data_IF_463659139602
#
_entry.id   IF_463659139602
#
_cell.length_a   1.000
_cell.length_b   1.000
_cell.length_c   1.000
_cell.angle_alpha   90.00
_cell.angle_beta   90.00
_cell.angle_gamma   90.00
#
_symmetry.space_group_name_H-M   'P 1'
#
loop_
_entity.id
_entity.type
_entity.pdbx_description
1 polymer ?
#
# COMPACT_ATOMS: atom_id res chain seq x y z
N UNK A 1 -1.99 -17.02 5.96
CA UNK A 1 -2.04 -16.52 4.82
C UNK A 1 -1.27 -17.42 3.86
N UNK A 2 -2.21 -18.09 3.17
CA UNK A 2 -1.07 -18.88 1.99
C UNK A 2 -1.16 -18.40 1.18
N UNK A 3 0.21 -17.74 -0.21
CA UNK A 3 -0.06 -17.39 -1.34
C UNK A 3 0.62 -18.46 -1.90
N UNK A 4 -0.50 -18.37 -3.11
CA UNK A 4 0.16 -19.60 -4.21
C UNK A 4 1.06 -18.89 -5.21
N UNK A 5 1.85 -19.49 -6.33
CA UNK A 5 2.14 -18.48 -6.93
C UNK A 5 0.94 -19.14 -8.17
N UNK A 6 0.74 -18.24 -8.86
CA UNK A 6 -0.71 -18.78 -10.12
C UNK A 6 0.24 -19.44 -11.36
N UNK A 7 -0.39 -21.03 -10.96
CA UNK A 7 -0.28 -21.73 -12.62
C UNK A 7 -1.26 -21.41 -13.86
N UNK A 8 -0.14 -20.42 -14.17
CA UNK A 8 0.13 -20.56 -16.51
C UNK A 8 -1.21 -20.05 -16.29
N UNK A 9 -1.41 -18.42 -16.53
CA UNK A 9 -2.38 -17.55 -17.09
C UNK A 9 -2.46 -18.35 -18.73
N UNK A 10 -3.62 -19.05 -19.02
CA UNK A 10 -3.77 -19.14 -20.37
C UNK A 10 -5.41 -18.67 -21.15
N UNK A 11 -5.35 -17.63 -20.98
CA UNK A 11 -7.04 -16.78 -21.37
C UNK A 11 -6.72 -15.25 -21.73
N UNK A 12 -5.50 -14.93 -22.27
CA UNK A 12 -5.74 -13.70 -22.82
C UNK A 12 -5.47 -13.59 -24.45
N UNK A 13 -5.79 -14.70 -25.23
CA UNK A 13 -5.43 -15.16 -26.68
C UNK A 13 -7.03 -14.48 -27.20
N UNK A 14 -8.05 -14.43 -26.67
CA UNK A 14 -9.51 -14.16 -27.03
C UNK A 14 -10.13 -13.06 -26.89
N UNK A 15 -9.45 -12.08 -26.79
CA UNK A 15 -10.09 -10.48 -26.85
C UNK A 15 -9.47 -10.18 -28.44
N UNK A 16 -10.65 -9.90 -28.68
CA UNK A 16 -10.34 -8.41 -30.36
C UNK A 16 -9.77 -7.41 -30.08
N UNK A 17 -8.79 -7.16 -31.24
CA UNK A 17 -7.49 -6.10 -30.96
C UNK A 17 -7.81 -4.93 -30.05
N UNK A 18 -9.45 -4.06 -30.64
CA UNK A 18 -9.59 -2.99 -29.97
C UNK A 18 -9.70 -3.16 -28.24
N UNK A 19 -10.48 -4.67 -27.77
CA UNK A 19 -10.43 -4.61 -26.97
C UNK A 19 -9.25 -4.96 -25.54
N UNK A 20 -8.37 -5.13 -26.70
CA UNK A 20 -6.88 -5.94 -26.33
C UNK A 20 -6.33 -4.20 -25.53
N UNK A 21 -6.26 -3.68 -26.65
CA UNK A 21 -5.91 -1.85 -26.30
C UNK A 21 -6.49 -1.31 -25.48
N UNK A 22 -7.74 -1.88 -25.08
CA UNK A 22 -8.88 -0.63 -23.73
C UNK A 22 -8.79 -1.41 -22.29
N UNK A 23 -8.38 -2.96 -22.91
CA UNK A 23 -7.77 -3.65 -21.55
C UNK A 23 -5.97 -2.83 -21.02
N UNK A 24 -5.29 -2.96 -22.00
CA UNK A 24 -4.26 -2.71 -21.85
C UNK A 24 -4.42 -0.95 -21.14
N UNK A 25 -5.04 -0.07 -21.64
CA UNK A 25 -5.23 1.34 -21.79
C UNK A 25 -5.36 1.62 -19.78
N UNK A 26 -6.34 0.88 -19.87
CA UNK A 26 -7.22 1.00 -18.22
C UNK A 26 -6.00 0.03 -17.16
N UNK A 27 -5.29 -0.92 -17.42
CA UNK A 27 -4.42 -1.47 -16.17
C UNK A 27 -3.02 -0.46 -16.44
N UNK A 28 -2.82 0.42 -17.34
CA UNK A 28 -1.92 1.48 -17.68
C UNK A 28 -2.52 2.61 -16.79
N UNK A 29 -3.81 2.97 -16.67
CA UNK A 29 -4.17 4.12 -15.61
C UNK A 29 -4.57 3.56 -14.53
N UNK A 30 -4.79 1.84 -14.18
CA UNK A 30 -4.75 2.20 -12.63
C UNK A 30 -3.03 1.75 -11.81
N UNK A 31 -2.51 1.06 -12.55
CA UNK A 31 -1.22 1.39 -12.15
C UNK A 31 -0.32 2.69 -11.74
N UNK A 32 -0.78 3.93 -12.57
CA UNK A 32 -0.46 5.41 -12.61
C UNK A 32 -1.25 5.76 -11.28
N UNK A 33 -2.48 5.89 -10.53
CA UNK A 33 -3.09 5.83 -10.01
C UNK A 33 -2.70 5.50 -8.65
N UNK A 34 -2.68 4.00 -8.66
CA UNK A 34 -1.41 3.17 -7.47
C UNK A 34 -0.29 3.80 -7.09
N UNK A 35 0.65 4.11 -8.20
CA UNK A 35 1.61 5.36 -7.78
C UNK A 35 1.59 6.53 -7.17
N UNK A 36 0.65 7.05 -8.43
CA UNK A 36 0.24 8.66 -7.66
C UNK A 36 -0.05 8.68 -5.61
N UNK A 37 -1.33 7.92 -5.37
CA UNK A 37 -2.03 7.80 -4.26
C UNK A 37 -0.70 7.16 -3.55
N UNK A 38 0.35 6.47 -3.74
CA UNK A 38 1.23 6.45 -2.83
C UNK A 38 2.27 7.35 -2.42
N UNK A 39 2.48 8.31 -3.55
CA UNK A 39 3.36 9.49 -3.36
C UNK A 39 2.70 10.64 -2.96
N UNK A 40 1.38 10.64 -2.68
CA UNK A 40 0.69 11.86 -1.76
C UNK A 40 0.49 11.34 -0.51
N UNK A 41 0.04 10.22 -0.42
CA UNK A 41 -0.62 9.58 0.69
C UNK A 41 0.82 9.47 2.50
N UNK A 42 2.19 8.83 1.61
CA UNK A 42 2.52 8.54 2.60
C UNK A 42 3.88 9.99 2.99
N UNK A 43 3.76 11.01 2.09
CA UNK A 43 4.57 12.69 2.41
C UNK A 43 3.75 13.02 3.25
N UNK A 44 2.12 13.33 3.26
CA UNK A 44 1.13 13.95 3.58
C UNK A 44 0.96 13.04 5.27
N UNK A 45 1.04 11.88 5.49
CA UNK A 45 0.75 11.10 6.56
C UNK A 45 2.28 11.59 8.05
N UNK A 46 3.18 11.56 7.06
CA UNK A 46 4.37 11.34 8.10
C UNK A 46 4.62 12.93 8.87
N UNK A 47 4.17 13.96 8.51
CA UNK A 47 4.31 15.11 8.96
C UNK A 47 3.23 15.21 10.47
N UNK A 48 2.04 14.74 9.68
CA UNK A 48 1.27 14.46 10.70
C UNK A 48 1.72 13.70 12.43
N UNK A 49 1.89 12.32 12.49
CA UNK A 49 2.83 11.69 13.14
C UNK A 49 3.84 12.16 14.02
N UNK A 50 5.22 12.72 13.08
CA UNK A 50 5.88 13.84 13.59
C UNK A 50 5.74 14.77 14.48
N UNK A 51 5.24 15.49 14.41
CA UNK A 51 3.91 16.72 15.05
C UNK A 51 3.12 16.31 15.96
N UNK A 52 2.68 14.50 16.67
CA UNK A 52 1.84 13.98 17.38
C UNK A 52 3.31 13.57 18.28
N UNK A 53 4.79 13.56 17.60
CA UNK A 53 5.95 12.86 18.46
C UNK A 53 6.15 11.69 18.52
N UNK A 54 5.16 10.40 17.38
CA UNK A 54 5.31 9.45 17.24
C UNK A 54 6.58 8.87 16.92
N UNK A 55 7.56 9.95 16.13
CA UNK A 55 9.11 9.39 15.84
C UNK A 55 9.55 11.00 15.63
N UNK A 56 10.66 10.84 15.35
CA UNK A 56 11.50 11.85 15.00
C UNK A 56 12.49 11.94 14.06
N UNK A 57 12.98 12.61 13.17
CA UNK A 57 13.93 12.68 12.03
C UNK A 57 15.43 13.68 12.55
N UNK A 58 16.18 12.85 13.18
CA UNK A 58 17.13 13.78 14.41
C UNK A 58 18.36 14.51 13.35
N UNK A 59 18.25 13.41 12.55
CA UNK A 59 19.41 13.93 11.47
C UNK A 59 19.40 14.84 10.44
N UNK A 60 19.99 15.59 9.72
CA UNK A 60 20.45 16.96 9.03
C UNK A 60 19.82 16.14 7.33
N UNK A 61 18.73 16.48 6.98
CA UNK A 61 18.79 15.73 5.09
C UNK A 61 18.73 17.52 4.79
N UNK A 62 19.23 17.55 3.01
CA UNK A 62 18.49 18.09 1.96
C UNK A 62 17.73 18.69 1.46
N UNK A 63 16.88 17.76 1.90
CA UNK A 63 15.53 18.01 1.45
C UNK A 63 14.52 17.56 2.78
N UNK A 64 14.09 18.50 3.82
CA UNK A 64 13.17 18.29 4.98
C UNK A 64 12.10 19.37 4.89
N UNK A 65 11.10 18.39 4.56
CA UNK A 65 10.14 19.14 4.97
C UNK A 65 9.30 19.00 6.30
N UNK A 66 8.52 20.15 7.51
CA UNK A 66 7.88 20.01 8.43
C UNK A 66 8.85 18.98 9.19
N UNK A 67 9.79 18.50 9.49
CA UNK A 67 10.80 17.86 10.00
C UNK A 67 11.17 16.36 9.14
N UNK A 68 10.22 16.20 8.23
CA UNK A 68 10.51 14.96 7.37
C UNK A 68 11.19 14.83 6.20
N UNK A 69 12.54 14.12 6.01
CA UNK A 69 12.83 13.82 4.92
C UNK A 69 12.19 13.71 3.62
N UNK A 70 12.22 14.16 2.32
CA UNK A 70 11.67 13.87 1.03
C UNK A 70 11.87 12.69 0.85
N UNK A 71 13.18 12.50 0.72
CA UNK A 71 13.59 11.06 0.08
C UNK A 71 12.91 9.84 0.90
N UNK A 72 12.29 9.57 2.07
CA UNK A 72 12.23 8.51 2.70
C UNK A 72 10.51 8.32 2.32
N UNK A 73 10.04 9.55 1.97
CA UNK A 73 8.57 9.95 1.10
C UNK A 73 8.53 8.77 0.10
N UNK A 74 9.81 9.32 -0.79
CA UNK A 74 9.86 8.36 -1.86
C UNK A 74 10.41 6.96 -2.37
N UNK A 75 10.87 6.92 -1.24
CA UNK A 75 11.46 5.42 -0.87
C UNK A 75 10.11 4.62 -0.68
N UNK A 76 9.58 4.73 0.45
CA UNK A 76 8.31 4.14 0.70
C UNK A 76 7.65 4.01 -0.43
N UNK A 77 6.97 5.44 -0.98
CA UNK A 77 6.02 4.82 -3.04
C UNK A 77 6.62 4.13 -3.44
N UNK A 78 7.97 3.47 -3.80
CA UNK A 78 9.14 3.15 -4.77
C UNK A 78 8.57 1.70 -4.01
N UNK A 79 9.27 1.23 -2.62
CA UNK A 79 8.91 -0.19 -2.35
C UNK A 79 7.94 -0.67 -2.46
N UNK A 80 6.83 0.34 -1.95
CA UNK A 80 5.23 0.14 -2.03
C UNK A 80 4.61 0.04 -3.75
N UNK A 81 5.49 0.24 -4.62
CA UNK A 81 5.20 0.18 -6.25
C UNK A 81 5.91 -0.95 -6.70
N UNK A 82 6.90 -1.93 -6.06
CA UNK A 82 7.49 -2.57 -6.26
C UNK A 82 6.68 -3.65 -5.77
N UNK A 83 6.27 -3.78 -4.67
CA UNK A 83 5.48 -4.90 -4.08
C UNK A 83 3.97 -5.25 -5.01
N UNK A 84 3.44 -3.82 -5.19
CA UNK A 84 2.03 -4.15 -6.10
C UNK A 84 2.76 -5.00 -7.69
N UNK A 85 3.63 -4.48 -8.12
CA UNK A 85 4.29 -5.29 -9.30
C UNK A 85 4.99 -6.48 -9.45
N UNK A 86 5.43 -6.88 -8.42
CA UNK A 86 5.90 -7.98 -7.93
C UNK A 86 4.69 -8.80 -7.71
N UNK A 87 3.87 -8.49 -7.20
CA UNK A 87 2.41 -9.53 -6.68
C UNK A 87 2.16 -9.64 -8.13
N UNK A 88 2.01 -8.87 -8.70
CA UNK A 88 1.39 -9.14 -10.54
C UNK A 88 2.55 -10.43 -11.07
N UNK A 89 3.38 -9.60 -11.33
CA UNK A 89 4.61 -10.28 -11.95
C UNK A 89 4.56 -12.14 -11.30
N UNK A 90 5.01 -11.85 -10.12
CA UNK A 90 4.86 -13.10 -9.81
C UNK A 90 3.58 -13.85 -9.44
N UNK A 91 2.52 -13.25 -9.93
CA UNK A 91 1.00 -14.00 -10.20
C UNK A 91 0.70 -14.64 -8.89
N UNK A 92 0.88 -13.73 -7.69
CA UNK A 92 0.28 -13.85 -6.40
C UNK A 92 -1.49 -14.12 -6.24
N UNK A 93 -1.79 -15.26 -5.72
CA UNK A 93 -2.94 -15.20 -5.57
C UNK A 93 -3.44 -16.21 -4.12
N UNK A 94 -4.49 -14.99 -3.27
CA UNK A 94 -4.92 -15.48 -1.83
C UNK A 94 -5.52 -16.25 -2.05
N UNK A 95 -5.19 -17.13 -1.41
CA UNK A 95 -6.04 -18.27 -1.00
C UNK A 95 -7.25 -18.25 0.36
N UNK A 96 -8.34 -18.55 -0.13
CA UNK A 96 -8.87 -18.15 0.85
C UNK A 96 -9.08 -16.96 1.90
N UNK A 97 -8.76 -15.70 1.33
CA UNK A 97 -9.07 -14.79 1.40
C UNK A 97 -10.47 -14.24 1.99
N UNK A 98 -11.23 -13.33 3.28
CA UNK A 98 -12.04 -12.80 3.65
C UNK A 98 -12.20 -11.23 3.27
N UNK A 99 -11.88 -10.90 1.88
CA UNK A 99 -11.76 -9.46 1.48
C UNK A 99 -12.50 -8.75 2.81
N UNK A 100 -13.78 -8.96 2.60
CA UNK A 100 -14.56 -7.95 4.01
C UNK A 100 -14.04 -7.98 5.27
N UNK A 101 -13.53 -8.87 5.85
CA UNK A 101 -13.14 -8.98 7.36
C UNK A 101 -12.06 -8.32 7.54
N UNK A 102 -11.02 -8.96 6.14
CA UNK A 102 -10.01 -7.97 6.33
C UNK A 102 -9.45 -6.70 5.77
N UNK A 103 -10.15 -6.34 5.32
CA UNK A 103 -10.68 -4.74 5.22
C UNK A 103 -11.17 -4.00 6.82
N UNK A 104 -12.21 -4.75 7.21
CA UNK A 104 -12.85 -4.17 8.82
C UNK A 104 -10.94 -4.19 9.43
N UNK A 105 -10.90 -5.49 9.65
CA UNK A 105 -9.55 -5.41 10.63
C UNK A 105 -8.12 -4.24 9.86
N UNK A 106 -8.19 -4.57 9.18
CA UNK A 106 -6.78 -3.47 8.19
C UNK A 106 -7.45 -1.88 9.04
N UNK A 107 -8.85 -1.74 8.59
CA UNK A 107 -9.36 -0.36 9.34
C UNK A 107 -9.27 -0.02 10.40
N UNK A 108 -9.51 -1.07 11.55
CA UNK A 108 -9.29 -1.18 12.84
C UNK A 108 -7.97 -0.85 12.98
N UNK A 109 -7.19 -1.47 12.57
CA UNK A 109 -5.73 -1.37 12.53
C UNK A 109 -4.81 0.22 12.70
N UNK A 110 -5.28 0.79 11.33
CA UNK A 110 -5.37 1.77 10.47
C UNK A 110 -5.97 3.03 11.77
N UNK A 111 -7.10 2.94 12.46
CA UNK A 111 -7.88 3.88 13.28
C UNK A 111 -7.23 3.74 15.03
N UNK A 112 -6.88 2.50 15.01
CA UNK A 112 -6.18 2.34 16.43
C UNK A 112 -4.56 3.27 16.52
N UNK A 113 -4.39 2.46 15.00
CA UNK A 113 -2.94 3.81 15.12
C UNK A 113 -2.72 5.03 15.23
N UNK A 114 -3.81 5.66 14.75
CA UNK A 114 -3.98 6.94 14.94
C UNK A 114 -4.72 7.51 16.17
N UNK A 115 -5.41 6.66 17.07
CA UNK A 115 -5.94 6.99 17.98
C UNK A 115 -5.41 6.38 19.42
N UNK A 116 -4.16 5.63 19.29
CA UNK A 116 -3.71 5.10 20.20
C UNK A 116 -2.90 6.12 21.57
N UNK A 117 -2.77 7.26 20.44
CA UNK A 117 -2.26 8.67 20.95
C UNK A 117 -3.21 9.25 21.91
N UNK A 118 -4.32 8.73 22.23
CA UNK A 118 -5.45 9.15 23.67
C UNK A 118 -6.01 7.86 23.84
N UNK A 119 -6.41 7.13 22.96
CA UNK A 119 -6.57 5.70 23.82
C UNK A 119 -5.83 3.93 24.10
N UNK A 120 -5.91 3.52 24.97
CA UNK A 120 -4.93 2.13 25.21
C UNK A 120 -4.85 1.72 23.74
N UNK A 121 -3.98 0.96 23.63
CA UNK A 121 -3.55 0.33 22.61
C UNK A 121 -4.73 -1.14 22.46
N UNK A 122 -4.78 -1.14 21.20
CA UNK A 122 -5.61 -2.66 20.72
C UNK A 122 -5.10 -2.96 19.99
N UNK A 123 -3.34 -3.39 19.28
CA UNK A 123 -2.89 -3.96 18.97
C UNK A 123 -2.97 -5.44 18.96
N UNK A 124 -3.10 -5.89 19.80
CA UNK A 124 -2.96 -7.68 20.57
C UNK A 124 -4.42 -7.54 20.29
N UNK A 125 -5.68 -7.47 20.54
CA UNK A 125 -7.15 -8.08 20.30
C UNK A 125 -7.57 -8.18 18.71
N UNK A 126 -6.61 -7.26 18.51
CA UNK A 126 -6.58 -7.05 16.22
C UNK A 126 -5.86 -8.14 15.61
N UNK A 127 -5.07 -8.80 16.60
CA UNK A 127 -4.22 -9.87 15.86
C UNK A 127 -5.33 -11.19 15.16
N UNK A 128 -5.51 -11.43 14.14
CA UNK A 128 -6.61 -12.66 13.91
C UNK A 128 -6.22 -13.85 15.10
N UNK A 129 -6.63 -14.80 14.89
CA UNK A 129 -6.52 -16.06 15.61
C UNK A 129 -5.53 -17.06 14.30
#
# INVERSE_FOLDING_TARGET
MTVRPCRCAPHRQGLAPLGRRRVAAYAKRAGLVVIAVRHVVGPAFEPVKVSLGSWSHPEPAVLKFAGVPLYGGFLYAAAGSYVCRAWHLLGLEPVRYRPRAMALVAAAVYADFFTHHWLPDMRWPLVPP
#
